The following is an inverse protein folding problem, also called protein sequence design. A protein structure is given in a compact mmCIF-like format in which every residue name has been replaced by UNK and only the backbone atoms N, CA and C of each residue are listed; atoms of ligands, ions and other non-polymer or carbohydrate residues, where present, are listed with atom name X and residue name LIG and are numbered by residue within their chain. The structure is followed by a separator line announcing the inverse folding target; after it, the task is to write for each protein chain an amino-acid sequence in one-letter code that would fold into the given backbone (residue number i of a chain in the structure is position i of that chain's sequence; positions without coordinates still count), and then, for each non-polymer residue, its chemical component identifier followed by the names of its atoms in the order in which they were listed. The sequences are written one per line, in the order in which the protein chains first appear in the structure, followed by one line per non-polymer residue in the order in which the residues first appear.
data_IF_201301741670
#
_entry.id   IF_201301741670
#
_cell.length_a   1.000
_cell.length_b   1.000
_cell.length_c   1.000
_cell.angle_alpha   90.00
_cell.angle_beta   90.00
_cell.angle_gamma   90.00
#
_symmetry.space_group_name_H-M   'P 1'
#
loop_
_entity.id
_entity.type
_entity.pdbx_description
1 polymer ?
#
# COMPACT_ATOMS: atom_id res chain seq x y z
N UNK A 1 -23.65 -10.85 -1.69
CA UNK A 1 -23.77 -11.87 -2.27
C UNK A 1 -24.28 -12.43 -3.28
N UNK A 2 -23.81 -12.97 -4.46
CA UNK A 2 -24.47 -13.33 -5.25
C UNK A 2 -24.46 -14.49 -6.16
N UNK A 3 -25.71 -15.14 -6.65
CA UNK A 3 -25.92 -16.31 -7.03
C UNK A 3 -25.45 -16.27 -8.76
N UNK A 4 -25.01 -17.42 -8.91
CA UNK A 4 -25.04 -17.67 -9.87
C UNK A 4 -25.49 -19.30 -10.40
N UNK A 5 -25.74 -19.28 -11.16
CA UNK A 5 -25.79 -21.20 -12.27
C UNK A 5 -24.83 -21.34 -12.99
N UNK A 6 -24.02 -22.01 -12.46
CA UNK A 6 -22.65 -22.29 -12.97
C UNK A 6 -22.65 -23.35 -14.49
N UNK A 7 -23.62 -24.14 -14.29
CA UNK A 7 -23.87 -24.79 -15.76
C UNK A 7 -24.93 -26.22 -14.88
N UNK A 8 -25.65 -27.11 -15.98
CA UNK A 8 -26.86 -27.57 -16.02
C UNK A 8 -26.93 -28.50 -16.61
N UNK A 9 -27.57 -29.80 -16.59
CA UNK A 9 -27.78 -30.83 -17.42
C UNK A 9 -28.89 -31.14 -18.02
N UNK A 10 -29.23 -31.74 -19.08
CA UNK A 10 -30.34 -32.35 -19.87
C UNK A 10 -31.57 -32.69 -18.98
N UNK A 11 -31.23 -33.10 -17.83
CA UNK A 11 -32.49 -33.11 -16.76
C UNK A 11 -32.98 -32.54 -15.75
N UNK A 12 -32.63 -31.19 -16.04
CA UNK A 12 -32.43 -29.75 -15.14
C UNK A 12 -31.73 -29.90 -13.57
N UNK A 13 -30.66 -30.33 -13.66
CA UNK A 13 -29.80 -30.12 -12.26
C UNK A 13 -29.00 -29.16 -12.78
N UNK A 14 -28.89 -27.91 -11.51
CA UNK A 14 -28.29 -27.44 -12.08
C UNK A 14 -26.76 -26.98 -10.91
N UNK A 15 -25.88 -26.95 -10.94
CA UNK A 15 -24.98 -26.30 -10.43
C UNK A 15 -24.24 -24.63 -9.80
N UNK A 16 -25.33 -24.81 -8.62
CA UNK A 16 -25.62 -23.28 -8.43
C UNK A 16 -24.20 -23.13 -7.48
N UNK A 17 -23.64 -22.12 -7.44
CA UNK A 17 -22.33 -21.37 -6.79
C UNK A 17 -22.96 -19.42 -5.85
N UNK A 18 -23.09 -19.47 -5.24
CA UNK A 18 -23.38 -18.11 -4.06
C UNK A 18 -21.71 -17.74 -3.53
N UNK A 19 -21.32 -16.36 -3.90
CA UNK A 19 -20.04 -15.89 -4.11
C UNK A 19 -20.24 -14.44 -3.12
N UNK A 20 -19.15 -13.70 -2.70
CA UNK A 20 -19.29 -12.57 -2.52
C UNK A 20 -17.07 -12.34 -2.31
N UNK A 21 -17.01 -11.03 -2.53
CA UNK A 21 -15.50 -10.90 -2.70
C UNK A 21 -15.16 -9.69 -2.12
N UNK A 22 -13.68 -9.91 -1.38
CA UNK A 22 -13.29 -8.53 -0.63
C UNK A 22 -11.94 -8.72 -1.02
N UNK A 23 -11.55 -6.85 -0.70
CA UNK A 23 -9.59 -7.07 -0.77
C UNK A 23 -9.41 -7.27 0.32
N UNK A 24 -7.83 -8.50 0.66
CA UNK A 24 -7.57 -8.79 1.90
C UNK A 24 -6.00 -8.41 1.62
N UNK A 25 -5.14 -8.04 2.82
CA UNK A 25 -3.62 -8.02 2.92
C UNK A 25 -3.20 -6.51 2.64
N UNK A 26 -2.21 -6.38 2.15
CA UNK A 26 -1.40 -5.14 2.62
C UNK A 26 -0.82 -4.70 1.16
N UNK A 27 -0.51 -3.66 0.48
CA UNK A 27 1.07 -3.77 -0.28
C UNK A 27 2.06 -4.02 0.15
N UNK A 28 2.78 -4.87 -0.70
CA UNK A 28 2.64 -5.25 -1.87
C UNK A 28 1.80 -6.29 -2.34
N UNK A 29 1.30 -7.29 -1.68
CA UNK A 29 0.48 -8.45 -1.43
C UNK A 29 -1.05 -8.67 -1.28
N UNK A 30 -1.93 -7.45 -1.39
CA UNK A 30 -3.00 -7.34 -1.83
C UNK A 30 -3.24 -8.14 -2.90
N UNK A 31 -4.46 -8.97 -2.13
CA UNK A 31 -5.32 -10.52 -2.92
C UNK A 31 -6.85 -10.00 -3.03
N UNK A 32 -7.62 -10.41 -4.12
CA UNK A 32 -8.76 -10.54 -4.39
C UNK A 32 -9.34 -11.77 -3.58
N UNK A 33 -10.01 -11.70 -2.41
CA UNK A 33 -10.69 -12.98 -1.63
C UNK A 33 -11.80 -12.98 -1.71
N UNK A 34 -11.94 -14.44 -2.36
CA UNK A 34 -13.02 -15.03 -2.69
C UNK A 34 -13.81 -16.00 -1.54
N UNK A 35 -15.17 -15.81 -1.31
CA UNK A 35 -16.38 -16.39 -0.36
C UNK A 35 -16.83 -17.19 -1.30
N UNK A 36 -16.97 -18.15 -1.40
CA UNK A 36 -17.81 -19.13 -2.19
C UNK A 36 -18.65 -20.39 -1.42
N UNK A 37 -19.52 -21.05 -1.58
CA UNK A 37 -20.59 -22.28 -1.24
C UNK A 37 -21.57 -22.61 -2.46
N UNK A 38 -21.35 -24.24 -2.87
CA UNK A 38 -21.91 -24.49 -3.75
C UNK A 38 -23.07 -25.22 -3.35
N UNK A 39 -24.08 -25.66 -3.93
CA UNK A 39 -25.39 -26.33 -4.09
C UNK A 39 -25.91 -26.90 -4.93
N UNK A 40 -26.92 -27.99 -5.18
CA UNK A 40 -27.24 -28.27 -5.80
C UNK A 40 -28.85 -27.76 -6.39
N UNK A 41 -29.45 -27.68 -7.44
CA UNK A 41 -30.87 -27.02 -7.58
C UNK A 41 -31.20 -27.61 -8.62
N UNK A 42 -32.50 -28.29 -8.38
CA UNK A 42 -33.58 -29.11 -9.55
C UNK A 42 -34.80 -28.03 -10.06
N UNK A 43 -34.79 -28.20 -10.98
CA UNK A 43 -36.21 -27.46 -11.68
C UNK A 43 -37.41 -28.60 -11.22
N UNK A 44 -37.38 -29.76 -11.23
CA UNK A 44 -38.30 -30.82 -10.69
C UNK A 44 -38.05 -31.08 -9.32
N UNK A 45 -39.08 -31.52 -8.20
CA UNK A 45 -38.61 -32.05 -7.04
C UNK A 45 -38.48 -33.82 -7.69
N UNK A 46 -37.75 -34.63 -7.61
CA UNK A 46 -37.21 -35.95 -7.61
C UNK A 46 -37.36 -36.91 -6.37
N UNK A 47 -37.59 -38.21 -6.79
CA UNK A 47 -38.42 -38.91 -5.41
C UNK A 47 -36.49 -39.24 -4.89
N UNK A 48 -35.55 -39.38 -5.50
CA UNK A 48 -34.27 -39.65 -4.74
C UNK A 48 -33.03 -39.61 -6.13
N UNK A 49 -32.16 -38.04 -5.24
CA UNK A 49 -30.66 -38.06 -5.99
C UNK A 49 -29.79 -38.00 -4.95
N UNK A 50 -29.23 -39.52 -4.78
CA UNK A 50 -28.31 -39.89 -3.66
C UNK A 50 -27.14 -40.20 -4.62
N UNK A 51 -26.05 -39.65 -4.08
CA UNK A 51 -24.41 -39.65 -4.50
C UNK A 51 -23.24 -39.36 -3.85
N UNK A 52 -22.61 -40.48 -2.91
CA UNK A 52 -21.19 -40.22 -1.92
C UNK A 52 -19.91 -39.93 -3.33
N UNK A 53 -19.37 -39.64 -2.22
CA UNK A 53 -18.07 -38.91 -3.19
C UNK A 53 -18.06 -37.82 -4.44
N UNK A 54 -19.19 -37.27 -4.63
CA UNK A 54 -18.87 -36.41 -5.60
C UNK A 54 -18.34 -35.00 -5.18
N UNK A 55 -17.26 -34.68 -6.43
CA UNK A 55 -16.23 -33.46 -6.05
C UNK A 55 -16.48 -32.27 -6.96
N UNK A 56 -16.40 -31.26 -6.13
CA UNK A 56 -16.91 -29.90 -6.47
C UNK A 56 -15.14 -29.55 -6.77
N UNK A 57 -14.82 -28.77 -8.06
CA UNK A 57 -13.41 -27.57 -7.82
C UNK A 57 -14.26 -25.74 -8.21
N UNK A 58 -13.11 -25.66 -7.30
CA UNK A 58 -13.43 -23.99 -7.09
C UNK A 58 -12.16 -23.32 -7.38
N UNK A 59 -11.64 -23.32 -8.54
CA UNK A 59 -10.30 -22.84 -9.09
C UNK A 59 -9.52 -24.10 -9.17
N UNK A 60 -8.62 -23.91 -8.07
CA UNK A 60 -7.65 -24.80 -7.61
C UNK A 60 -8.26 -25.52 -6.08
N UNK A 61 -8.94 -25.19 -5.42
CA UNK A 61 -9.49 -25.48 -4.51
C UNK A 61 -10.88 -26.70 -4.60
N UNK A 62 -10.57 -28.54 -4.61
CA UNK A 62 -11.43 -28.93 -4.56
C UNK A 62 -11.74 -29.63 -3.04
N UNK A 63 -13.33 -29.96 -3.34
CA UNK A 63 -13.65 -30.40 -2.11
C UNK A 63 -14.33 -31.39 -2.11
N UNK A 64 -14.89 -32.77 -1.50
CA UNK A 64 -15.63 -33.91 -1.77
C UNK A 64 -16.83 -33.52 -0.93
N UNK A 65 -17.68 -34.30 -1.16
CA UNK A 65 -18.98 -33.65 -0.72
C UNK A 65 -20.16 -34.82 -1.12
N UNK A 66 -21.07 -35.47 -0.61
CA UNK A 66 -22.42 -36.21 -0.99
C UNK A 66 -23.46 -35.59 -1.18
N UNK A 67 -24.08 -35.78 -2.25
CA UNK A 67 -25.19 -35.14 -2.46
C UNK A 67 -26.67 -35.98 -2.09
N UNK A 68 -27.73 -35.59 -1.35
CA UNK A 68 -28.73 -35.57 -1.19
C UNK A 68 -29.76 -34.48 -1.02
N UNK A 69 -30.64 -35.21 -2.06
CA UNK A 69 -31.71 -35.01 -2.59
C UNK A 69 -33.26 -35.43 -3.01
N UNK A 70 -33.65 -35.56 -1.54
CA UNK A 70 -34.63 -36.36 -1.47
C UNK A 70 -36.22 -35.70 -1.09
N UNK A 71 -37.23 -35.44 -2.05
CA UNK A 71 -38.22 -34.53 -1.85
C UNK A 71 -38.37 -32.84 -1.85
N UNK A 72 -37.07 -32.67 -2.05
CA UNK A 72 -36.38 -31.33 -2.37
C UNK A 72 -36.25 -30.82 -3.70
N UNK A 73 -35.94 -29.64 -3.89
CA UNK A 73 -35.66 -28.94 -5.25
C UNK A 73 -34.26 -28.23 -5.12
N UNK A 74 -33.93 -28.69 -4.05
CA UNK A 74 -32.55 -27.75 -3.85
C UNK A 74 -31.68 -28.64 -2.61
N UNK A 75 -30.48 -28.56 -2.88
CA UNK A 75 -30.16 -28.96 -1.44
C UNK A 75 -29.43 -27.82 -0.46
N UNK A 76 -28.94 -28.02 0.77
CA UNK A 76 -28.24 -27.49 1.36
C UNK A 76 -26.93 -26.89 0.78
N UNK A 77 -25.98 -26.35 1.65
CA UNK A 77 -24.72 -25.61 1.02
C UNK A 77 -23.96 -27.57 1.25
N UNK A 78 -23.37 -27.67 -0.30
CA UNK A 78 -22.74 -28.67 -0.05
C UNK A 78 -20.87 -29.07 -0.52
N UNK A 79 -20.58 -27.41 -0.78
CA UNK A 79 -18.99 -27.47 0.15
C UNK A 79 -19.13 -25.73 -0.18
N UNK A 80 -18.09 -25.35 0.59
CA UNK A 80 -17.76 -23.54 1.08
C UNK A 80 -16.46 -23.86 1.08
N UNK A 81 -15.85 -22.72 0.88
CA UNK A 81 -14.59 -22.45 0.89
C UNK A 81 -14.37 -20.75 0.87
N UNK A 82 -12.56 -20.62 0.94
CA UNK A 82 -12.40 -19.45 0.95
C UNK A 82 -10.76 -19.81 -0.39
N UNK A 83 -10.95 -18.45 -1.48
CA UNK A 83 -10.15 -18.57 -2.11
C UNK A 83 -9.05 -17.16 -2.43
N UNK A 84 -7.81 -16.83 -2.23
CA UNK A 84 -6.98 -15.69 -2.47
C UNK A 84 -6.92 -15.53 -3.69
N UNK A 85 -6.77 -14.96 -4.99
CA UNK A 85 -6.37 -14.64 -5.79
C UNK A 85 -5.53 -13.31 -5.79
N UNK A 86 -4.44 -13.13 -6.62
CA UNK A 86 -3.53 -12.08 -6.15
C UNK A 86 -4.11 -10.72 -7.24
N UNK A 87 -4.43 -9.38 -6.60
CA UNK A 87 -4.63 -8.63 -6.95
C UNK A 87 -4.51 -7.94 -8.54
N UNK A 88 -2.98 -8.48 -8.98
CA UNK A 88 -2.90 -8.01 -9.92
C UNK A 88 -2.03 -6.50 -9.92
N UNK A 89 -1.42 -5.45 -11.40
CA UNK A 89 -0.98 -4.32 -10.99
C UNK A 89 -1.47 -3.32 -11.60
N UNK A 90 -2.60 -3.28 -11.82
CA UNK A 90 -3.18 -1.74 -11.70
C UNK A 90 -4.79 -1.92 -10.32
N UNK A 91 -5.10 -0.45 -10.52
CA UNK A 91 -6.35 0.05 -9.54
C UNK A 91 -7.32 -0.89 -9.36
N UNK A 92 -7.48 -1.57 -10.57
CA UNK A 92 -8.47 -2.64 -10.59
C UNK A 92 -8.24 -4.11 -11.38
N UNK A 93 -8.72 -4.58 -11.24
CA UNK A 93 -8.80 -6.31 -11.42
C UNK A 93 -10.00 -7.24 -11.37
N UNK A 94 -9.98 -7.75 -12.34
CA UNK A 94 -10.76 -8.90 -12.92
C UNK A 94 -10.79 -10.36 -12.92
N UNK A 95 -10.99 -10.84 -12.43
CA UNK A 95 -11.19 -12.68 -12.07
C UNK A 95 -12.35 -12.94 -12.41
N UNK A 96 -11.41 -14.40 -13.26
CA UNK A 96 -12.76 -15.48 -13.41
C UNK A 96 -12.52 -16.56 -12.94
N UNK A 97 -12.44 -17.12 -11.68
CA UNK A 97 -12.56 -18.46 -11.02
C UNK A 97 -13.34 -19.02 -12.01
N UNK A 98 -12.95 -20.52 -12.47
CA UNK A 98 -13.54 -21.66 -12.83
C UNK A 98 -13.97 -22.02 -12.19
N UNK A 99 -15.35 -22.78 -11.83
CA UNK A 99 -15.74 -23.79 -11.26
C UNK A 99 -16.47 -25.10 -11.74
N UNK A 100 -16.37 -26.18 -11.48
CA UNK A 100 -16.86 -27.68 -11.81
C UNK A 100 -16.87 -28.64 -10.64
N UNK A 101 -18.09 -29.50 -11.15
CA UNK A 101 -19.14 -30.99 -10.28
C UNK A 101 -19.06 -31.64 -10.90
N UNK A 102 -18.58 -32.60 -10.80
CA UNK A 102 -19.11 -33.88 -11.05
C UNK A 102 -19.31 -35.08 -10.03
N UNK A 103 -20.42 -35.52 -10.39
CA UNK A 103 -20.91 -37.08 -9.54
C UNK A 103 -22.16 -37.81 -10.08
N UNK A 104 -21.89 -39.24 -10.70
CA UNK A 104 -23.21 -40.07 -11.42
C UNK A 104 -22.74 -39.51 -12.79
N UNK A 105 -23.78 -39.47 -13.40
CA UNK A 105 -23.63 -38.84 -14.75
C UNK A 105 -23.92 -37.30 -15.16
N UNK A 106 -24.07 -36.56 -13.77
CA UNK A 106 -24.25 -35.27 -13.64
C UNK A 106 -22.42 -34.62 -13.25
N UNK A 107 -22.38 -33.18 -14.83
CA UNK A 107 -20.55 -33.09 -14.82
C UNK A 107 -21.73 -31.58 -15.59
N UNK A 108 -20.93 -30.22 -14.99
CA UNK A 108 -21.07 -29.34 -15.02
C UNK A 108 -20.13 -28.04 -14.82
N UNK A 109 -19.89 -27.17 -15.48
CA UNK A 109 -18.50 -26.44 -15.55
C UNK A 109 -19.10 -24.88 -15.59
N UNK A 110 -18.48 -23.77 -15.59
CA UNK A 110 -18.67 -22.45 -15.33
C UNK A 110 -17.54 -21.88 -14.82
N UNK A 111 -17.84 -20.33 -15.79
CA UNK A 111 -17.11 -19.33 -14.81
C UNK A 111 -17.59 -18.82 -13.87
N UNK A 112 -16.73 -17.74 -13.15
CA UNK A 112 -17.24 -16.66 -12.18
C UNK A 112 -16.57 -15.73 -12.57
N UNK A 113 -17.29 -14.19 -12.97
CA UNK A 113 -16.46 -13.32 -13.01
C UNK A 113 -16.96 -11.85 -11.91
N UNK A 114 -16.09 -11.56 -11.34
CA UNK A 114 -16.43 -10.07 -10.67
C UNK A 114 -15.25 -9.88 -10.28
N UNK A 115 -15.05 -8.11 -10.31
CA UNK A 115 -13.92 -7.21 -10.43
C UNK A 115 -13.73 -6.21 -8.77
N UNK A 116 -13.12 -6.15 -8.52
CA UNK A 116 -12.36 -4.97 -7.01
C UNK A 116 -11.34 -4.23 -7.87
N UNK A 117 -12.28 -2.43 -6.77
CA UNK A 117 -11.05 -1.77 -7.41
C UNK A 117 -10.67 -0.86 -6.06
N UNK A 118 -9.49 -0.52 -6.25
CA UNK A 118 -8.72 0.51 -5.34
C UNK A 118 -9.13 1.81 -5.00
N UNK A 119 -10.08 3.03 -4.62
CA UNK A 119 -10.28 3.47 -4.78
C UNK A 119 -9.13 4.91 -4.72
N UNK A 120 -9.17 5.91 -5.60
CA UNK A 120 -8.24 6.88 -6.17
C UNK A 120 -7.68 7.73 -4.95
N UNK A 121 -6.90 8.04 -4.25
CA UNK A 121 -6.95 9.11 -3.33
C UNK A 121 -7.35 10.45 -3.29
N UNK A 122 -8.17 10.95 -2.54
CA UNK A 122 -8.98 12.19 -2.14
C UNK A 122 -8.34 13.24 -1.61
N UNK A 123 -7.26 12.98 -0.70
CA UNK A 123 -7.24 14.20 -0.39
C UNK A 123 -5.55 13.83 -0.30
N UNK A 124 -4.35 14.35 -0.36
CA UNK A 124 -3.21 14.28 -0.39
C UNK A 124 -1.94 15.59 -0.39
N UNK A 125 -1.73 15.94 1.17
CA UNK A 125 -0.99 17.18 1.37
C UNK A 125 0.33 17.03 2.34
N UNK A 126 1.09 18.16 1.49
CA UNK A 126 2.32 18.53 2.46
C UNK A 126 2.25 20.03 3.11
N UNK A 127 2.51 20.10 4.37
CA UNK A 127 2.28 21.55 5.16
C UNK A 127 2.97 21.43 6.20
N UNK A 128 2.86 22.82 6.97
CA UNK A 128 3.50 22.68 8.49
C UNK A 128 4.80 22.67 8.40
N UNK A 129 5.93 22.99 7.71
CA UNK A 129 7.34 22.95 7.82
C UNK A 129 7.53 23.43 8.87
N UNK A 130 8.57 22.54 10.11
CA UNK A 130 8.60 22.70 11.74
C UNK A 130 10.34 22.23 11.81
N UNK A 131 10.48 22.55 12.91
CA UNK A 131 11.88 21.95 13.38
C UNK A 131 12.93 22.13 12.03
N UNK A 132 13.18 23.19 11.47
CA UNK A 132 13.81 23.46 10.26
C UNK A 132 15.59 23.23 10.64
N UNK A 133 16.01 22.59 10.34
CA UNK A 133 17.44 22.44 10.74
C UNK A 133 18.62 22.73 9.56
N UNK A 134 19.13 22.93 9.23
CA UNK A 134 20.23 23.16 8.15
C UNK A 134 20.33 21.83 7.24
N UNK A 135 19.65 20.38 7.65
CA UNK A 135 20.04 19.63 7.18
C UNK A 135 18.80 18.80 7.31
N UNK A 136 17.98 18.77 8.25
CA UNK A 136 16.37 18.20 8.13
C UNK A 136 15.53 18.94 8.23
N UNK A 137 14.29 18.65 8.85
CA UNK A 137 13.08 19.81 8.66
C UNK A 137 11.79 18.89 8.95
N UNK A 138 10.78 18.65 9.89
CA UNK A 138 9.55 18.05 10.06
C UNK A 138 8.40 18.30 9.07
N UNK A 139 7.81 17.42 8.24
CA UNK A 139 6.55 17.92 7.14
C UNK A 139 5.60 17.23 7.76
N UNK A 140 4.46 17.69 8.13
CA UNK A 140 3.17 17.23 8.31
C UNK A 140 2.69 16.56 6.87
N UNK A 141 2.13 15.80 6.68
CA UNK A 141 1.61 15.16 5.66
C UNK A 141 -0.07 14.56 5.91
N UNK A 142 -1.03 14.48 4.77
CA UNK A 142 -2.66 14.58 5.02
C UNK A 142 -2.36 13.56 3.98
N UNK A 143 -3.24 12.08 4.14
CA UNK A 143 -3.59 11.14 3.06
C UNK A 143 -5.26 10.77 3.40
N UNK A 144 -5.90 10.76 2.12
CA UNK A 144 -7.34 9.85 2.46
C UNK A 144 -7.68 9.25 1.33
N UNK A 145 -8.07 8.13 1.24
CA UNK A 145 -8.56 6.88 0.48
C UNK A 145 -6.98 6.66 -0.26
N UNK A 146 -5.92 6.76 0.47
CA UNK A 146 -4.69 5.52 0.10
C UNK A 146 -4.63 4.58 0.83
N UNK A 147 -4.89 3.26 -0.09
CA UNK A 147 -5.27 1.72 0.26
C UNK A 147 -3.78 1.65 -0.05
N UNK A 148 -4.11 0.55 1.37
CA UNK A 148 -2.71 -0.33 0.61
C UNK A 148 -1.88 -0.89 -0.44
N UNK A 149 -3.11 -0.89 -1.45
CA UNK A 149 -2.51 -0.98 -2.85
C UNK A 149 -1.77 -0.10 -3.32
N UNK A 150 -1.21 0.95 -2.87
CA UNK A 150 -1.01 2.26 -2.85
C UNK A 150 0.38 2.45 -2.29
N UNK A 151 1.86 2.91 -2.97
CA UNK A 151 2.96 3.33 -2.33
C UNK A 151 2.59 5.05 -2.22
N UNK A 152 3.32 5.14 -1.66
CA UNK A 152 3.19 6.89 -1.07
C UNK A 152 4.62 7.12 -0.33
N UNK A 153 4.89 8.14 -1.45
CA UNK A 153 6.37 8.97 -0.66
C UNK A 153 6.23 10.65 -0.44
N UNK A 154 6.62 11.19 0.12
CA UNK A 154 7.01 12.77 -0.36
C UNK A 154 7.61 12.81 -1.20
N UNK A 155 7.96 13.81 -2.17
CA UNK A 155 8.97 14.48 -3.28
C UNK A 155 9.31 15.52 -3.33
N UNK A 156 10.02 16.14 -3.14
CA UNK A 156 10.62 17.42 -3.50
C UNK A 156 10.90 18.39 -4.65
N UNK A 157 10.13 18.98 -5.21
CA UNK A 157 10.01 19.62 -6.67
C UNK A 157 10.75 20.04 -7.27
N UNK A 158 11.75 20.87 -5.98
CA UNK A 158 13.35 20.92 -6.85
C UNK A 158 14.13 20.08 -6.93
N UNK A 159 14.45 19.41 -5.87
CA UNK A 159 15.69 18.50 -6.40
C UNK A 159 15.38 16.78 -7.24
N UNK A 160 14.10 16.75 -6.74
CA UNK A 160 13.63 15.15 -7.08
C UNK A 160 13.82 14.21 -5.68
N UNK A 161 14.37 14.92 -5.10
CA UNK A 161 14.79 13.64 -3.52
C UNK A 161 13.20 13.36 -2.96
N UNK A 162 13.40 12.16 -2.58
CA UNK A 162 11.75 11.43 -1.80
C UNK A 162 11.85 10.80 -0.53
N UNK A 163 11.37 10.59 0.21
CA UNK A 163 11.10 10.31 1.69
C UNK A 163 10.06 9.25 1.43
N UNK A 164 9.66 8.07 1.70
CA UNK A 164 8.72 7.06 2.59
C UNK A 164 8.11 7.42 3.41
N UNK A 165 6.51 7.34 2.99
CA UNK A 165 5.83 7.22 4.24
C UNK A 165 4.79 6.08 4.34
N UNK A 166 4.18 5.51 5.25
CA UNK A 166 3.15 4.69 5.35
C UNK A 166 1.90 5.04 4.05
N UNK A 167 1.55 4.12 3.47
CA UNK A 167 0.38 4.19 2.58
C UNK A 167 -0.89 4.30 3.59
N UNK A 168 -1.00 3.93 4.65
CA UNK A 168 -1.81 4.12 5.49
C UNK A 168 -2.68 5.00 5.63
N UNK A 169 -4.34 5.17 5.59
CA UNK A 169 -5.01 6.44 5.12
C UNK A 169 -4.94 7.34 6.78
N UNK A 170 -4.58 8.61 6.67
CA UNK A 170 -4.48 8.96 7.74
C UNK A 170 -3.38 10.59 7.42
N UNK A 171 -3.29 11.32 8.78
CA UNK A 171 -2.75 12.29 8.71
C UNK A 171 -1.10 12.10 9.53
N UNK A 172 0.14 12.41 9.26
CA UNK A 172 0.83 11.80 10.02
C UNK A 172 2.37 12.90 9.67
N UNK A 173 3.11 12.99 10.39
CA UNK A 173 4.58 13.48 10.29
C UNK A 173 5.81 13.10 9.85
N UNK A 174 6.99 13.38 9.35
CA UNK A 174 8.20 12.53 8.72
C UNK A 174 9.26 13.26 8.92
N UNK A 175 10.02 13.19 9.40
CA UNK A 175 11.60 14.22 9.59
C UNK A 175 12.51 13.49 8.16
N UNK A 176 12.32 14.68 7.60
CA UNK A 176 12.60 14.77 6.41
C UNK A 176 14.53 15.36 6.30
N UNK A 177 14.93 14.23 5.77
CA UNK A 177 16.66 14.24 6.09
C UNK A 177 17.26 13.80 4.85
N UNK A 178 18.65 14.88 5.03
CA UNK A 178 19.57 14.99 3.87
C UNK A 178 19.85 16.07 2.93
N UNK A 179 19.11 17.26 3.79
CA UNK A 179 18.92 18.70 3.11
C UNK A 179 19.86 19.28 2.83
N UNK A 180 20.16 20.28 2.01
CA UNK A 180 21.25 20.97 2.46
C UNK A 180 21.52 22.50 2.88
N UNK A 181 22.43 22.71 3.78
CA UNK A 181 22.06 24.45 3.80
C UNK A 181 21.50 25.66 2.85
N UNK A 182 20.76 26.49 3.36
CA UNK A 182 20.49 28.15 2.74
C UNK A 182 19.72 27.31 1.10
N UNK A 183 19.26 25.63 1.52
CA UNK A 183 18.46 25.90 0.28
C UNK A 183 16.86 25.41 0.51
N UNK A 184 16.19 26.00 -0.74
CA UNK A 184 14.95 25.97 -0.65
C UNK A 184 14.25 24.72 -1.15
N UNK A 185 13.25 24.20 -0.51
CA UNK A 185 12.88 23.07 -0.40
C UNK A 185 10.72 23.52 -1.11
N UNK A 186 10.43 22.37 -2.07
CA UNK A 186 8.80 22.71 -2.12
C UNK A 186 8.39 21.07 -1.86
N UNK A 187 7.82 20.49 -0.97
CA UNK A 187 7.75 19.39 -0.82
C UNK A 187 6.09 18.83 -0.47
N UNK A 188 5.57 18.06 -1.61
CA UNK A 188 4.45 17.25 -1.36
C UNK A 188 4.36 16.13 -2.07
N UNK A 189 3.08 15.26 -1.77
CA UNK A 189 3.39 13.67 -1.83
C UNK A 189 3.01 13.16 -3.28
N UNK A 190 3.97 12.35 -3.74
CA UNK A 190 3.26 11.45 -5.00
C UNK A 190 2.78 9.78 -4.22
N UNK A 191 1.85 9.34 -4.96
CA UNK A 191 1.20 8.27 -4.93
C UNK A 191 1.68 7.17 -6.37
N UNK A 192 2.07 6.35 -6.08
CA UNK A 192 2.77 5.37 -7.18
C UNK A 192 1.63 3.61 -6.94
N UNK A 193 1.39 3.22 -8.47
CA UNK A 193 0.88 2.10 -8.43
C UNK A 193 1.75 0.80 -7.90
N UNK A 194 1.53 -0.35 -8.12
CA UNK A 194 2.33 -1.33 -7.81
C UNK A 194 3.56 -1.80 -8.93
N UNK A 195 3.59 -1.10 -10.05
CA UNK A 195 4.52 -0.49 -11.43
C UNK A 195 5.21 0.38 -11.33
N UNK A 196 5.04 0.70 -9.84
CA UNK A 196 6.15 1.90 -9.74
C UNK A 196 5.63 3.66 -10.79
N UNK A 197 4.38 3.33 -11.58
CA UNK A 197 4.05 4.58 -12.21
C UNK A 197 3.25 6.07 -11.51
N UNK A 198 3.78 7.22 -11.67
CA UNK A 198 3.16 7.97 -10.68
C UNK A 198 1.57 8.08 -11.26
N UNK A 199 0.24 8.04 -10.61
CA UNK A 199 -1.27 7.63 -10.56
C UNK A 199 -1.23 9.22 -10.06
N UNK A 200 -0.75 9.95 -8.64
CA UNK A 200 -0.92 11.43 -8.39
C UNK A 200 0.10 12.07 -7.82
N UNK A 201 0.19 13.28 -8.15
CA UNK A 201 1.27 14.54 -7.52
C UNK A 201 0.24 15.17 -6.71
N UNK A 202 0.70 15.31 -5.22
CA UNK A 202 -0.25 16.23 -4.47
C UNK A 202 -0.27 18.16 -5.27
N UNK A 203 -1.22 18.78 -5.17
CA UNK A 203 -1.93 19.76 -5.42
C UNK A 203 -0.74 20.68 -4.11
N UNK A 204 -0.86 20.33 -3.04
CA UNK A 204 -0.70 21.45 -2.00
C UNK A 204 1.04 21.05 -1.41
N UNK A 205 1.84 22.20 -1.53
CA UNK A 205 3.09 21.79 -1.34
C UNK A 205 3.40 22.60 0.58
N UNK A 206 4.41 21.82 0.83
CA UNK A 206 5.33 22.28 2.06
C UNK A 206 6.57 23.24 1.43
N UNK A 207 6.53 24.81 1.25
CA UNK A 207 7.54 25.45 0.85
C UNK A 207 8.47 25.68 2.22
N UNK A 208 9.76 25.64 2.59
CA UNK A 208 10.97 26.27 3.41
C UNK A 208 12.22 26.40 2.87
N UNK A 209 12.71 27.37 3.53
CA UNK A 209 14.16 27.69 3.42
C UNK A 209 14.94 26.66 4.52
N UNK A 210 15.96 25.96 4.09
CA UNK A 210 16.86 25.81 5.71
C UNK A 210 18.02 26.96 5.99
N UNK A 211 17.92 26.89 7.31
CA UNK A 211 18.69 27.74 7.25
C UNK A 211 20.79 27.64 7.14
N UNK A 212 21.45 28.65 7.13
CA UNK A 212 22.86 27.92 7.25
C UNK A 212 22.94 27.43 8.32
N UNK A 213 24.33 26.33 7.69
CA UNK A 213 25.09 25.49 8.80
C UNK A 213 25.85 26.08 9.63
N UNK A 214 25.25 26.59 10.61
CA UNK A 214 26.05 27.68 11.58
C UNK A 214 27.18 26.80 12.34
N UNK A 215 28.69 27.05 11.97
CA UNK A 215 29.80 26.18 12.51
C UNK A 215 29.83 27.02 13.88
N UNK A 216 29.41 26.24 15.01
CA UNK A 216 29.82 26.86 16.23
C UNK A 216 31.01 26.11 17.12
N UNK A 217 32.09 27.26 17.62
CA UNK A 217 33.09 26.75 18.30
C UNK A 217 33.09 26.80 19.80
N UNK A 218 33.01 26.01 20.30
CA UNK A 218 32.78 25.74 21.92
C UNK A 218 34.49 26.29 22.34
N UNK A 219 34.24 27.50 23.46
CA UNK A 219 35.90 27.15 24.14
C UNK A 219 35.66 28.02 25.20
N UNK A 220 36.46 27.61 26.13
CA UNK A 220 36.27 27.69 27.64
C UNK A 220 37.31 28.83 27.58
N UNK A 221 36.44 30.03 28.69
CA UNK A 221 37.04 30.77 29.15
C UNK A 221 36.58 31.15 30.33
N UNK A 222 37.88 31.11 31.33
CA UNK A 222 37.58 30.98 32.64
C UNK A 222 36.53 30.32 33.06
N UNK A 223 36.66 28.74 32.99
CA UNK A 223 36.24 27.61 33.41
C UNK A 223 34.57 27.22 32.90
N UNK A 224 33.80 28.60 32.37
CA UNK A 224 32.88 28.73 31.39
C UNK A 224 33.33 28.10 30.08
N UNK A 225 32.37 27.04 29.62
CA UNK A 225 31.96 27.10 27.94
C UNK A 225 31.47 27.78 27.11
N UNK A 226 31.85 28.92 26.53
CA UNK A 226 31.41 29.53 25.33
C UNK A 226 31.19 29.07 23.95
N UNK A 227 30.10 29.06 23.49
CA UNK A 227 29.63 28.74 21.77
C UNK A 227 29.81 30.10 21.35
N UNK A 228 30.49 30.14 20.03
CA UNK A 228 30.68 30.93 19.00
C UNK A 228 30.93 31.02 17.75
N UNK A 229 30.01 32.18 16.98
CA UNK A 229 30.15 31.71 15.47
C UNK A 229 31.39 32.42 14.81
N UNK A 230 31.69 31.50 13.75
CA UNK A 230 33.22 32.50 13.84
C UNK A 230 33.11 32.91 12.27
N UNK A 231 33.56 34.02 12.17
CA UNK A 231 33.77 34.98 10.98
C UNK A 231 34.99 34.80 10.86
N UNK A 232 35.71 35.38 9.43
CA UNK A 232 36.91 35.63 9.02
C UNK A 232 36.95 36.94 7.89
N UNK A 233 37.56 38.08 8.01
CA UNK A 233 37.82 39.02 6.91
C UNK A 233 38.63 38.66 6.02
N UNK A 234 38.24 38.40 4.59
CA UNK A 234 38.80 38.65 3.31
C UNK A 234 38.37 39.63 2.54
N UNK A 235 39.82 40.33 2.58
CA UNK A 235 40.10 41.66 1.58
C UNK A 235 38.44 42.22 2.33
N UNK A 236 38.47 42.98 3.08
CA UNK A 236 37.21 43.95 3.51
C UNK A 236 35.82 43.02 3.75
N UNK A 237 35.56 41.65 2.61
CA UNK A 237 34.39 40.97 3.71
C UNK A 237 34.51 40.27 3.87
N UNK A 238 33.69 40.41 5.49
CA UNK A 238 32.84 39.55 6.40
C UNK A 238 32.35 38.26 5.89
N UNK A 239 33.52 36.95 5.77
CA UNK A 239 32.96 35.41 5.60
C UNK A 239 32.65 34.80 6.72
N UNK A 240 31.27 33.61 6.44
CA UNK A 240 31.28 32.93 7.73
C UNK A 240 32.16 31.91 7.36
N UNK A 241 32.89 31.06 8.36
CA UNK A 241 33.57 30.15 8.14
C UNK A 241 32.94 28.59 7.80
N UNK A 242 33.23 28.35 7.13
CA UNK A 242 32.37 26.98 6.80
C UNK A 242 32.92 25.48 7.69
N UNK A 243 34.02 25.26 8.05
CA UNK A 243 34.91 24.60 8.65
C UNK A 243 36.32 25.22 9.26
N UNK A 244 36.64 24.49 10.90
CA UNK A 244 37.73 24.65 11.13
C UNK A 244 38.53 23.45 11.42
N UNK A 245 39.62 23.79 11.28
CA UNK A 245 40.64 22.58 11.90
C UNK A 245 41.34 23.01 12.38
N UNK A 246 42.07 21.96 13.81
CA UNK A 246 43.12 21.88 14.33
C UNK A 246 44.02 21.55 14.57
N UNK A 247 45.12 22.17 14.34
CA UNK A 247 46.36 21.16 14.31
C UNK A 247 46.83 20.77 15.88
N UNK A 248 47.01 19.62 16.17
CA UNK A 248 47.30 18.96 16.95
C UNK A 248 48.55 17.80 16.89
N UNK A 249 49.87 18.54 17.75
CA UNK A 249 51.65 17.79 17.57
C UNK A 249 51.19 17.20 16.00
N UNK A 250 51.36 18.52 14.79
CA UNK A 250 51.80 18.53 13.38
C UNK A 250 50.31 17.25 12.88
N UNK A 251 49.49 17.40 13.33
CA UNK A 251 48.50 16.08 12.74
C UNK A 251 47.08 17.55 12.52
N UNK A 252 46.39 17.24 11.59
CA UNK A 252 44.93 18.62 11.29
C UNK A 252 43.94 18.12 11.41
N UNK A 253 43.47 17.83 12.40
CA UNK A 253 42.28 17.67 12.36
C UNK A 253 40.86 18.44 12.00
N UNK A 254 39.74 17.84 11.91
CA UNK A 254 38.73 19.00 12.12
C UNK A 254 38.00 18.85 13.03
N UNK A 255 37.72 20.10 13.54
CA UNK A 255 36.73 21.04 14.57
C UNK A 255 35.52 19.97 15.17
N UNK A 256 34.97 19.72 16.20
CA UNK A 256 33.96 18.80 16.68
C UNK A 256 32.87 20.62 16.29
N UNK A 257 32.18 19.53 15.40
CA UNK A 257 30.24 20.31 15.09
C UNK A 257 29.76 20.15 16.58
N UNK A 258 29.54 21.10 17.26
CA UNK A 258 28.33 21.47 18.03
C UNK A 258 27.17 21.79 17.82
N UNK A 259 26.43 20.98 17.36
CA UNK A 259 24.84 21.13 16.82
C UNK A 259 23.80 21.65 17.62
#
# INVERSE_FOLDING_TARGET
MTRKDCGSNTSGIHMMVDYWTELVGSWPNIKMRWHYSMFIKEDYSRNSLQWNGAVFMFHTNQHTFNVNLSGATQTGVLAAGVLDLPFGNGPSVYHTPGCSTSFGNFSASGVIGESQSVSNPSVYECSNPRNINPFDAVIDYKLSNVRNYWRVYLWCAITGKTWNVSPDNGNGSIKVTGLNPESSYKITTKVVDRNGTVQYTGGVYASFTTPADQLKIAFNQGGRVKVARVYYNHNGTIKKVKKVYRNINGSVKKGVNYG
#
